data_IF_598453374639
#
_entry.id   IF_598453374639
#
_cell.length_a   1.000
_cell.length_b   1.000
_cell.length_c   1.000
_cell.angle_alpha   90.00
_cell.angle_beta   90.00
_cell.angle_gamma   90.00
#
_symmetry.space_group_name_H-M   'P 1'
#
loop_
_entity.id
_entity.type
_entity.pdbx_description
1 polymer ?
#
# COMPACT_ATOMS: atom_id res chain seq x y z
N UNK A 1 0.56 -11.36 -7.18
CA UNK A 1 -0.27 -11.92 -6.66
C UNK A 1 0.56 -13.79 -6.66
N UNK A 2 0.45 -13.67 -4.97
CA UNK A 2 1.20 -15.52 -4.89
C UNK A 2 0.39 -16.82 -5.66
N UNK A 3 1.27 -17.55 -6.11
CA UNK A 3 0.59 -18.22 -7.09
C UNK A 3 0.75 -19.40 -5.60
N UNK A 4 -0.27 -19.84 -4.71
CA UNK A 4 -0.73 -20.85 -3.93
C UNK A 4 -1.21 -22.50 -4.25
N UNK A 5 -1.40 -22.19 -5.39
CA UNK A 5 -1.92 -23.82 -6.20
C UNK A 5 -0.28 -25.17 -6.33
N UNK A 6 0.83 -24.28 -6.16
CA UNK A 6 2.02 -24.97 -6.17
C UNK A 6 2.46 -25.81 -5.34
N UNK A 7 2.82 -27.25 -4.89
CA UNK A 7 3.29 -27.81 -4.22
C UNK A 7 5.04 -28.20 -4.47
N UNK A 8 5.94 -28.00 -3.72
CA UNK A 8 7.28 -27.95 -4.37
C UNK A 8 7.15 -29.54 -3.32
N UNK A 9 8.18 -30.02 -4.49
CA UNK A 9 9.16 -31.39 -3.69
C UNK A 9 10.20 -31.21 -4.87
N UNK A 10 11.35 -31.37 -3.84
CA UNK A 10 12.60 -32.58 -4.18
C UNK A 10 12.40 -33.63 -4.19
N UNK A 11 13.26 -34.05 -5.40
CA UNK A 11 13.34 -35.25 -5.98
C UNK A 11 14.88 -35.42 -6.31
N UNK A 12 15.03 -36.78 -6.72
CA UNK A 12 16.41 -37.51 -6.86
C UNK A 12 15.74 -37.81 -8.61
N UNK A 13 16.53 -37.27 -9.36
CA UNK A 13 16.37 -38.16 -11.02
C UNK A 13 18.00 -37.97 -11.64
N UNK A 14 18.44 -39.11 -12.45
CA UNK A 14 19.61 -39.51 -12.59
C UNK A 14 20.84 -38.89 -11.88
N UNK A 15 20.76 -39.18 -10.52
CA UNK A 15 21.50 -38.55 -9.22
C UNK A 15 21.11 -36.99 -9.16
N UNK A 16 21.11 -36.57 -9.57
CA UNK A 16 20.56 -34.55 -9.62
C UNK A 16 19.66 -34.49 -8.44
N UNK A 17 19.54 -33.45 -7.61
CA UNK A 17 18.62 -33.24 -6.64
C UNK A 17 17.98 -32.17 -7.99
N UNK A 18 16.82 -31.85 -8.27
CA UNK A 18 15.37 -31.44 -8.86
C UNK A 18 14.31 -30.72 -7.88
N UNK A 19 13.97 -29.69 -8.18
CA UNK A 19 12.66 -29.06 -7.55
C UNK A 19 11.55 -28.98 -8.60
N UNK A 20 10.32 -29.95 -8.23
CA UNK A 20 9.25 -30.28 -9.38
C UNK A 20 8.07 -29.42 -8.46
N UNK A 21 6.58 -29.10 -9.41
CA UNK A 21 5.71 -29.61 -8.29
C UNK A 21 5.37 -31.11 -8.66
N UNK A 22 5.10 -31.82 -6.89
CA UNK A 22 4.43 -32.68 -7.01
C UNK A 22 3.47 -33.13 -7.81
N UNK A 23 2.71 -32.46 -8.85
CA UNK A 23 2.05 -33.45 -10.28
C UNK A 23 2.61 -33.42 -11.22
N UNK A 24 4.30 -33.23 -11.11
CA UNK A 24 5.07 -33.35 -12.10
C UNK A 24 5.64 -34.70 -11.79
N UNK A 25 5.65 -35.04 -10.45
CA UNK A 25 6.38 -36.74 -10.46
C UNK A 25 6.15 -37.57 -11.19
N UNK A 26 6.94 -38.35 -11.18
CA UNK A 26 7.00 -39.90 -12.06
C UNK A 26 7.52 -40.74 -10.95
N UNK A 27 6.22 -42.14 -11.34
CA UNK A 27 6.01 -42.80 -9.93
C UNK A 27 7.90 -43.42 -9.44
N UNK A 28 8.27 -43.28 -10.28
CA UNK A 28 9.86 -44.44 -10.21
C UNK A 28 10.71 -42.98 -9.43
N UNK A 29 10.31 -41.66 -9.13
CA UNK A 29 11.18 -40.95 -8.59
C UNK A 29 10.83 -40.72 -7.00
N UNK A 30 12.03 -40.54 -6.47
CA UNK A 30 12.50 -41.34 -4.98
C UNK A 30 12.10 -39.45 -4.51
N UNK A 31 11.00 -39.27 -3.32
CA UNK A 31 10.67 -38.20 -3.16
C UNK A 31 12.23 -38.07 -1.55
N UNK A 32 12.72 -36.94 -1.62
CA UNK A 32 13.84 -36.12 -0.73
C UNK A 32 12.96 -36.03 0.15
N UNK A 33 12.47 -34.50 0.09
CA UNK A 33 11.29 -33.78 0.92
C UNK A 33 10.54 -32.59 -0.45
N UNK A 34 9.61 -32.62 1.01
CA UNK A 34 8.50 -31.30 0.42
C UNK A 34 8.58 -30.54 1.00
N UNK A 35 8.97 -29.00 0.06
CA UNK A 35 9.28 -27.86 0.35
C UNK A 35 8.07 -26.95 1.11
N UNK A 36 7.13 -27.09 0.35
CA UNK A 36 5.74 -26.52 0.17
C UNK A 36 4.59 -27.13 -0.07
N UNK A 37 3.47 -26.78 0.36
CA UNK A 37 1.79 -27.82 0.23
C UNK A 37 1.22 -26.74 -0.54
N UNK A 38 0.37 -27.30 -1.03
CA UNK A 38 -0.96 -26.54 -1.89
C UNK A 38 -1.93 -26.11 -0.88
N UNK A 39 -2.10 -24.73 -1.32
CA UNK A 39 -2.12 -23.75 -0.11
C UNK A 39 -1.56 -23.00 0.63
N UNK A 40 -0.26 -23.54 0.71
CA UNK A 40 1.02 -22.35 1.64
C UNK A 40 1.69 -22.05 0.62
N UNK A 41 2.41 -20.77 1.26
CA UNK A 41 3.46 -19.81 1.01
C UNK A 41 4.53 -20.68 1.06
N UNK A 42 5.50 -21.07 -0.16
CA UNK A 42 6.49 -21.46 -0.26
C UNK A 42 7.54 -20.23 0.65
N UNK A 43 7.61 -20.93 1.83
CA UNK A 43 8.78 -20.13 2.44
C UNK A 43 9.86 -20.65 2.70
N UNK A 44 11.11 -20.68 2.76
CA UNK A 44 12.96 -21.39 3.27
C UNK A 44 13.34 -20.55 3.85
N UNK A 45 13.94 -21.31 4.90
CA UNK A 45 14.60 -20.98 6.19
C UNK A 45 15.56 -20.47 4.99
N UNK A 46 16.56 -19.59 5.96
CA UNK A 46 18.37 -19.47 5.06
C UNK A 46 19.20 -20.98 5.15
N UNK A 47 18.97 -20.98 6.23
CA UNK A 47 19.82 -22.97 6.04
C UNK A 47 19.33 -23.73 5.15
N UNK A 48 18.16 -23.94 4.99
CA UNK A 48 17.41 -24.89 3.84
C UNK A 48 17.75 -23.98 2.54
N UNK A 49 17.97 -22.74 2.55
CA UNK A 49 18.30 -21.95 1.18
C UNK A 49 19.65 -22.32 0.77
N UNK A 50 20.36 -22.44 1.87
CA UNK A 50 22.19 -23.05 1.41
C UNK A 50 22.18 -24.62 0.86
N UNK A 51 21.01 -25.19 1.76
CA UNK A 51 21.15 -26.57 1.29
C UNK A 51 20.38 -27.14 -0.28
N UNK A 52 19.78 -26.20 -0.22
CA UNK A 52 18.99 -26.32 -1.78
C UNK A 52 19.71 -25.93 -3.20
N UNK A 53 20.83 -25.13 -2.72
CA UNK A 53 21.56 -23.78 -3.68
C UNK A 53 20.85 -22.98 -3.71
N UNK A 54 19.78 -22.43 -3.33
CA UNK A 54 19.32 -21.04 -3.47
C UNK A 54 20.32 -19.96 -3.11
N UNK A 55 20.83 -20.36 -2.42
CA UNK A 55 21.72 -19.07 -1.37
C UNK A 55 23.18 -19.95 -1.09
N UNK A 56 24.40 -18.93 -1.94
CA UNK A 56 25.53 -18.88 -1.72
C UNK A 56 25.97 -19.44 -0.26
N UNK A 57 25.87 -18.13 0.78
CA UNK A 57 25.97 -18.51 2.19
C UNK A 57 25.20 -17.31 2.91
N UNK A 58 24.80 -17.63 4.52
CA UNK A 58 24.40 -17.11 5.08
C UNK A 58 25.28 -15.96 5.54
N UNK A 59 25.30 -14.52 6.36
CA UNK A 59 26.05 -13.42 7.25
C UNK A 59 25.31 -12.97 8.19
N UNK A 60 25.99 -12.87 9.41
CA UNK A 60 25.49 -12.57 10.42
C UNK A 60 25.22 -11.24 10.59
N UNK A 61 26.25 -10.34 9.81
CA UNK A 61 26.10 -9.19 9.83
C UNK A 61 26.64 -8.59 8.58
N UNK A 62 26.25 -7.61 8.04
CA UNK A 62 26.24 -6.92 6.76
C UNK A 62 27.95 -6.56 7.17
N UNK A 63 28.66 -6.56 7.83
CA UNK A 63 30.40 -6.14 7.84
C UNK A 63 30.99 -7.23 7.66
N UNK A 64 30.44 -8.86 7.98
CA UNK A 64 30.50 -10.00 7.34
C UNK A 64 30.80 -10.24 6.37
N UNK A 65 29.26 -9.83 5.13
CA UNK A 65 29.48 -9.82 3.87
C UNK A 65 30.16 -8.91 3.13
N UNK A 66 30.40 -7.63 3.67
CA UNK A 66 31.49 -6.83 3.13
C UNK A 66 33.33 -6.89 3.23
N UNK A 67 33.32 -7.62 4.27
CA UNK A 67 34.18 -8.81 4.31
C UNK A 67 34.82 -9.71 3.54
N UNK A 68 34.09 -10.02 2.68
CA UNK A 68 33.44 -11.33 1.96
C UNK A 68 33.50 -10.73 0.34
N UNK A 69 33.06 -9.62 0.02
CA UNK A 69 33.04 -8.93 -0.77
C UNK A 69 34.32 -8.10 -1.33
N UNK A 70 35.45 -8.25 -0.39
CA UNK A 70 36.38 -7.01 -0.29
C UNK A 70 36.11 -5.62 -0.33
N UNK A 71 35.02 -5.15 0.13
CA UNK A 71 34.32 -4.11 0.04
C UNK A 71 34.27 -3.51 1.45
N UNK A 72 34.93 -3.87 2.25
CA UNK A 72 34.73 -2.66 3.81
C UNK A 72 34.98 -1.65 3.54
N UNK A 73 35.85 -1.20 2.76
CA UNK A 73 35.58 0.28 2.75
C UNK A 73 34.78 1.30 1.54
N UNK A 74 33.63 0.26 0.67
CA UNK A 74 32.92 1.08 0.27
C UNK A 74 31.97 2.00 0.70
N UNK A 75 31.59 3.00 0.18
CA UNK A 75 30.60 4.05 0.79
C UNK A 75 28.96 3.72 0.59
N UNK A 76 28.75 3.14 1.61
CA UNK A 76 27.34 2.68 1.73
C UNK A 76 26.49 3.83 1.66
N UNK A 77 25.61 3.62 0.53
CA UNK A 77 24.23 4.66 0.45
C UNK A 77 23.33 3.63 0.71
N UNK A 78 22.45 4.48 1.77
CA UNK A 78 21.35 3.67 1.97
C UNK A 78 19.89 4.47 1.18
N UNK A 79 19.13 3.65 0.54
CA UNK A 79 17.86 4.23 0.13
C UNK A 79 17.40 4.60 1.02
N UNK A 80 16.87 5.92 1.32
CA UNK A 80 15.56 6.48 1.77
C UNK A 80 14.40 6.50 1.39
N UNK A 81 14.68 6.27 0.36
CA UNK A 81 13.46 6.01 -0.73
C UNK A 81 11.86 6.03 0.16
N UNK A 82 12.16 4.66 0.83
CA UNK A 82 11.32 4.11 1.49
C UNK A 82 10.95 4.76 2.97
N UNK A 83 11.49 5.41 3.47
CA UNK A 83 11.74 5.92 4.98
C UNK A 83 10.59 7.40 4.49
N UNK A 84 11.05 7.97 3.84
CA UNK A 84 10.36 9.07 2.94
C UNK A 84 9.03 8.94 2.61
N UNK A 85 8.65 7.80 1.99
CA UNK A 85 7.33 7.35 1.07
C UNK A 85 6.63 7.03 2.19
N UNK A 86 7.11 6.59 3.55
CA UNK A 86 6.35 6.24 4.92
C UNK A 86 6.11 7.62 5.55
N UNK A 87 6.57 7.84 5.70
CA UNK A 87 6.69 9.69 6.17
C UNK A 87 5.38 10.72 5.38
N UNK A 88 6.02 10.67 4.08
CA UNK A 88 4.78 10.65 3.06
C UNK A 88 3.09 10.39 3.30
N UNK A 89 3.31 9.07 3.22
CA UNK A 89 1.84 8.48 3.25
C UNK A 89 1.18 8.81 5.23
N UNK A 90 1.97 8.56 6.02
CA UNK A 90 1.45 9.46 7.34
C UNK A 90 1.11 10.76 7.35
N UNK A 91 1.58 11.21 6.66
CA UNK A 91 1.21 12.80 6.61
C UNK A 91 0.07 13.08 5.83
N UNK A 92 -0.26 12.07 4.68
CA UNK A 92 -1.22 12.56 3.58
C UNK A 92 -3.51 11.71 4.49
N UNK A 93 -2.49 10.28 5.15
CA UNK A 93 -3.44 9.89 6.49
C UNK A 93 -3.81 10.77 7.30
N UNK A 94 -2.75 11.64 7.90
CA UNK A 94 -3.47 12.74 9.19
C UNK A 94 -4.18 13.97 8.44
N UNK A 95 -3.93 14.32 7.16
CA UNK A 95 -5.20 15.40 6.47
C UNK A 95 -6.23 14.33 6.16
N UNK A 96 -6.09 13.56 5.54
CA UNK A 96 -7.62 13.00 5.33
C UNK A 96 -8.30 12.83 6.51
N UNK A 97 -7.87 12.25 7.27
CA UNK A 97 -8.30 12.37 8.99
C UNK A 97 -9.14 13.29 9.18
N UNK A 98 -8.66 14.58 8.98
CA UNK A 98 -8.50 16.28 9.27
C UNK A 98 -10.11 16.72 8.51
N UNK A 99 -9.70 15.98 6.77
CA UNK A 99 -10.80 16.70 6.23
C UNK A 99 -12.22 16.03 6.14
N UNK A 100 -11.91 14.39 7.11
CA UNK A 100 -13.27 13.87 7.13
C UNK A 100 -14.03 14.09 8.35
N UNK A 101 -13.18 14.86 9.25
CA UNK A 101 -13.80 15.19 10.68
C UNK A 101 -14.09 16.68 10.49
N UNK A 102 -14.12 17.34 9.26
CA UNK A 102 -14.23 18.60 8.86
C UNK A 102 -15.48 18.41 8.42
N UNK A 103 -15.43 17.62 6.53
CA UNK A 103 -17.07 16.97 6.51
C UNK A 103 -18.26 16.64 7.14
N UNK A 104 -17.37 16.21 7.92
CA UNK A 104 -18.57 15.35 8.59
C UNK A 104 -19.28 16.61 9.63
N UNK A 105 -18.42 17.29 10.47
CA UNK A 105 -19.02 18.50 10.73
C UNK A 105 -19.53 19.56 10.35
N UNK A 106 -19.20 19.40 8.74
CA UNK A 106 -20.01 20.63 8.44
C UNK A 106 -21.22 20.35 7.61
N UNK A 107 -21.16 19.34 7.76
CA UNK A 107 -22.81 17.99 7.17
C UNK A 107 -23.50 18.95 8.33
N UNK A 108 -22.87 18.07 9.74
CA UNK A 108 -24.03 18.37 10.87
C UNK A 108 -24.42 19.25 11.30
N UNK A 109 -23.25 20.53 10.74
CA UNK A 109 -24.02 22.11 11.46
C UNK A 109 -24.86 22.33 9.61
N UNK A 110 -25.02 22.07 8.81
CA UNK A 110 -26.17 22.19 7.61
C UNK A 110 -27.37 21.80 8.33
N UNK A 111 -27.69 20.48 8.80
CA UNK A 111 -28.61 19.68 9.10
C UNK A 111 -29.48 20.36 10.01
N UNK A 112 -28.53 20.95 11.17
CA UNK A 112 -29.21 21.01 12.25
C UNK A 112 -29.53 22.73 12.49
N UNK A 113 -28.91 23.83 11.44
CA UNK A 113 -28.74 24.88 11.10
C UNK A 113 -30.14 25.46 10.94
N UNK A 114 -31.34 26.37 11.84
CA UNK A 114 -31.59 27.48 11.41
C UNK A 114 -31.14 28.63 11.13
N UNK A 115 -30.53 28.99 11.12
CA UNK A 115 -29.48 30.31 11.14
C UNK A 115 -29.41 30.68 9.84
N UNK A 116 -29.34 31.21 8.55
CA UNK A 116 -28.90 31.28 7.23
C UNK A 116 -27.32 31.67 7.67
N UNK A 117 -26.90 32.20 8.24
CA UNK A 117 -25.21 32.65 8.21
C UNK A 117 -24.40 31.60 8.91
N UNK A 118 -24.85 30.27 9.84
CA UNK A 118 -24.53 29.45 9.99
C UNK A 118 -24.31 28.43 8.95
N UNK A 119 -25.55 28.61 8.12
CA UNK A 119 -25.61 27.33 6.84
C UNK A 119 -24.59 27.78 5.50
N UNK A 120 -25.17 29.06 5.57
CA UNK A 120 -23.85 29.53 4.74
C UNK A 120 -22.47 29.68 4.75
N UNK A 121 -22.20 29.12 6.35
CA UNK A 121 -20.52 29.10 6.87
C UNK A 121 -20.01 27.65 6.89
N UNK A 122 -21.29 26.67 6.93
CA UNK A 122 -21.03 25.56 6.61
C UNK A 122 -20.45 25.07 5.46
N UNK A 123 -21.31 25.33 4.32
CA UNK A 123 -21.89 25.28 3.22
C UNK A 123 -20.40 25.69 2.23
N UNK A 124 -19.67 27.18 2.65
CA UNK A 124 -18.38 27.43 2.36
C UNK A 124 -17.12 26.87 3.01
N UNK A 125 -17.46 26.18 4.26
CA UNK A 125 -16.39 25.15 5.01
C UNK A 125 -16.52 23.81 3.82
N UNK A 126 -17.34 23.30 3.60
CA UNK A 126 -17.60 22.00 2.65
C UNK A 126 -17.14 22.48 0.99
N UNK A 127 -17.15 23.35 0.36
CA UNK A 127 -16.87 23.45 -0.74
C UNK A 127 -15.17 24.04 -0.71
N UNK A 128 -14.50 24.21 0.26
CA UNK A 128 -13.21 24.79 0.93
C UNK A 128 -12.35 23.46 0.72
N UNK A 129 -13.21 22.48 2.17
CA UNK A 129 -13.15 21.06 1.56
C UNK A 129 -12.72 20.08 0.59
N UNK A 130 -13.90 20.21 -0.23
CA UNK A 130 -14.01 19.47 -1.83
C UNK A 130 -12.52 19.94 -2.48
N UNK A 131 -12.04 21.22 -2.36
CA UNK A 131 -11.26 21.62 -3.14
C UNK A 131 -9.74 21.05 -2.70
N UNK A 132 -9.86 21.20 -1.70
CA UNK A 132 -8.63 20.64 -0.33
C UNK A 132 -8.50 18.74 -0.78
N UNK A 133 -9.57 18.43 -1.10
CA UNK A 133 -9.94 16.69 -1.59
C UNK A 133 -9.19 16.58 -2.49
N UNK A 134 -9.70 17.73 -3.68
CA UNK A 134 -9.64 17.17 -5.25
C UNK A 134 -7.69 17.67 -5.48
N UNK A 135 -6.97 18.71 -4.54
CA UNK A 135 -6.23 19.00 -4.56
C UNK A 135 -5.28 17.93 -4.24
N UNK A 136 -5.37 17.22 -2.98
CA UNK A 136 -4.21 15.82 -2.35
C UNK A 136 -4.77 14.86 -3.30
N UNK A 137 -5.78 14.75 -4.11
CA UNK A 137 -5.77 13.64 -5.17
C UNK A 137 -4.99 14.17 -6.43
N UNK A 138 -4.64 15.43 -6.95
CA UNK A 138 -4.26 16.03 -8.23
C UNK A 138 -2.23 15.87 -7.82
N UNK A 139 -1.93 15.87 -6.39
CA UNK A 139 -0.86 15.56 -5.54
C UNK A 139 -0.22 14.27 -5.72
N UNK A 140 -1.49 12.95 -5.66
CA UNK A 140 -0.82 11.88 -4.59
C UNK A 140 -1.55 10.93 -5.54
N UNK A 141 -2.58 11.26 -6.42
CA UNK A 141 -2.83 10.01 -7.45
C UNK A 141 -3.72 9.37 -6.52
N UNK A 142 -3.09 7.82 -6.73
CA UNK A 142 -4.02 6.67 -6.73
C UNK A 142 -3.96 6.44 -5.25
N UNK A 143 -2.79 7.10 -4.41
CA UNK A 143 -3.39 7.02 -2.99
C UNK A 143 -4.22 7.68 -2.04
N UNK A 144 -4.67 8.59 -3.07
CA UNK A 144 -5.92 9.21 -2.36
C UNK A 144 -7.27 8.44 -2.77
N UNK A 145 -7.73 8.11 -2.19
CA UNK A 145 -8.97 7.26 -2.89
C UNK A 145 -10.53 8.47 -2.59
N UNK A 146 -10.65 9.27 -2.99
CA UNK A 146 -11.49 9.75 -3.82
C UNK A 146 -12.23 9.78 -4.86
N UNK A 147 -13.48 9.50 -5.10
CA UNK A 147 -14.00 9.79 -6.40
C UNK A 147 -13.94 11.01 -6.80
N UNK A 148 -13.22 11.75 -7.64
CA UNK A 148 -13.21 13.08 -8.42
C UNK A 148 -14.03 13.87 -9.27
N UNK A 149 -15.38 12.46 -10.08
CA UNK A 149 -16.43 13.61 -10.18
C UNK A 149 -17.36 13.35 -8.96
N UNK A 150 -17.52 12.55 -8.23
CA UNK A 150 -18.47 12.82 -6.62
C UNK A 150 -18.16 14.03 -6.41
N UNK A 151 -17.04 14.25 -5.80
CA UNK A 151 -16.42 15.33 -4.98
C UNK A 151 -16.68 16.63 -5.71
N UNK A 152 -16.33 16.74 -7.18
CA UNK A 152 -16.74 17.99 -7.90
C UNK A 152 -18.32 18.23 -8.05
N UNK A 153 -19.14 17.20 -8.20
CA UNK A 153 -20.33 17.49 -7.94
C UNK A 153 -20.94 18.07 -7.19
N UNK A 154 -20.40 17.40 -5.79
CA UNK A 154 -20.79 17.62 -4.52
C UNK A 154 -20.21 19.61 -4.30
N UNK A 155 -19.19 19.69 -4.35
CA UNK A 155 -18.48 20.83 -4.75
C UNK A 155 -19.33 21.65 -5.13
N UNK A 156 -19.60 21.50 -6.82
CA UNK A 156 -20.57 22.48 -7.57
C UNK A 156 -22.17 22.89 -6.93
N UNK A 157 -22.85 21.53 -6.06
CA UNK A 157 -24.22 21.64 -5.71
C UNK A 157 -23.98 22.56 -4.16
N UNK A 158 -22.93 22.28 -3.58
CA UNK A 158 -22.61 23.38 -2.57
C UNK A 158 -22.24 24.47 -2.92
N UNK A 159 -21.88 24.85 -4.02
CA UNK A 159 -21.88 26.26 -4.48
C UNK A 159 -23.52 27.06 -5.23
N UNK A 160 -24.02 25.99 -5.86
CA UNK A 160 -25.24 26.57 -6.02
C UNK A 160 -25.90 26.86 -4.90
N UNK A 161 -26.10 25.88 -3.74
CA UNK A 161 -27.06 26.36 -2.87
C UNK A 161 -26.29 27.25 -2.06
N UNK A 162 -24.85 27.78 -1.90
CA UNK A 162 -24.95 28.77 -1.58
C UNK A 162 -25.16 30.04 -1.63
N UNK A 163 -25.00 30.04 -3.24
CA UNK A 163 -24.82 31.45 -4.07
C UNK A 163 -26.76 31.59 -3.82
N UNK A 164 -27.66 30.77 -4.32
CA UNK A 164 -28.57 30.91 -4.29
C UNK A 164 -29.84 31.41 -2.50
N UNK A 165 -28.85 30.80 -1.59
CA UNK A 165 -28.99 31.44 -0.18
C UNK A 165 -28.33 32.81 -0.06
N UNK A 166 -27.33 33.42 -0.73
CA UNK A 166 -26.88 34.30 -0.97
C UNK A 166 -28.05 35.15 -1.75
N UNK A 167 -28.28 34.71 -3.48
CA UNK A 167 -29.32 35.48 -4.21
C UNK A 167 -30.63 36.21 -4.01
N UNK A 168 -31.38 35.25 -2.66
CA UNK A 168 -32.64 35.40 -2.31
C UNK A 168 -32.53 36.99 -1.20
N UNK A 169 -31.77 37.52 -1.29
CA UNK A 169 -31.22 38.92 -0.13
C UNK A 169 -31.66 39.98 -1.09
N UNK A 170 -31.49 39.67 -3.08
CA UNK A 170 -32.09 40.71 -4.02
C UNK A 170 -33.33 40.93 -3.98
#
# INVERSE_FOLDING_TARGET
>A
MENKDIEVVEITENGKRIFIDSDNKKPDCGVVKIWSKKGELLTLPATDAIDCGMADKIYSSRLELLADYNATTAKMVTDESIAKAQELFEKIDKRLAKLNASIDLGLKQFETTHSRSQAMKALQSLIYDSKFALSMKKRFGDDVHINEEEVTDFMNDAQAVYDSIKTSRR
#
